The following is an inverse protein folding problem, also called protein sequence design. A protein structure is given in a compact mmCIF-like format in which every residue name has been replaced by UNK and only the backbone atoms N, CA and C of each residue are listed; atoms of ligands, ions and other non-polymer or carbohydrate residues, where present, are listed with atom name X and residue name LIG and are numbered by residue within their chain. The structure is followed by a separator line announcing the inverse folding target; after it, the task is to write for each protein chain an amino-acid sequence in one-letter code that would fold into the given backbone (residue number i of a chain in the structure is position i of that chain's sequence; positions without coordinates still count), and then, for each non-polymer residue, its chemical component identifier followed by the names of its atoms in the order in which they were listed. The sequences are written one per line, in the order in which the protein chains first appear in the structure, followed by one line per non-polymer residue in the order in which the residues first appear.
data_IF_751862694517
#
_entry.id   IF_751862694517
#
_cell.length_a   1.000
_cell.length_b   1.000
_cell.length_c   1.000
_cell.angle_alpha   90.00
_cell.angle_beta   90.00
_cell.angle_gamma   90.00
#
_symmetry.space_group_name_H-M   'P 1'
#
loop_
_entity.id
_entity.type
_entity.pdbx_description
1 polymer ?
#
# COMPACT_ATOMS: atom_id res chain seq x y z
N UNK A 1 -64.77 -47.69 -14.68
CA UNK A 1 -66.02 -45.97 -15.26
C UNK A 1 -65.49 -45.12 -14.52
N UNK A 2 -64.80 -43.65 -14.92
CA UNK A 2 -64.18 -43.24 -15.85
C UNK A 2 -63.01 -42.41 -15.68
N UNK A 3 -61.79 -42.86 -16.55
CA UNK A 3 -60.80 -42.50 -16.38
C UNK A 3 -60.97 -40.78 -16.49
N UNK A 4 -59.68 -39.58 -16.08
CA UNK A 4 -59.67 -38.62 -16.35
C UNK A 4 -58.29 -38.33 -16.32
N UNK A 5 -57.64 -38.09 -17.03
CA UNK A 5 -56.05 -37.64 -16.89
C UNK A 5 -56.12 -36.08 -16.77
N UNK A 6 -54.97 -35.26 -16.24
CA UNK A 6 -55.09 -34.32 -16.39
C UNK A 6 -53.77 -33.49 -15.88
N UNK A 7 -52.27 -33.23 -16.69
CA UNK A 7 -51.10 -32.94 -16.33
C UNK A 7 -50.39 -32.26 -14.82
N UNK A 8 -49.14 -32.29 -14.73
CA UNK A 8 -48.86 -31.19 -13.36
C UNK A 8 -48.71 -29.95 -13.82
N UNK A 9 -49.02 -29.04 -13.34
CA UNK A 9 -48.45 -27.65 -13.01
C UNK A 9 -47.25 -27.68 -12.10
N UNK A 10 -45.80 -27.28 -12.56
CA UNK A 10 -44.79 -26.99 -11.98
C UNK A 10 -44.73 -25.92 -10.96
N UNK A 11 -44.87 -25.68 -10.24
CA UNK A 11 -44.65 -24.58 -8.99
C UNK A 11 -43.27 -24.04 -8.54
N UNK A 12 -42.55 -23.37 -9.20
CA UNK A 12 -41.08 -22.66 -9.26
C UNK A 12 -41.53 -21.68 -7.98
N UNK A 13 -41.38 -22.33 -6.80
CA UNK A 13 -41.53 -21.54 -5.41
C UNK A 13 -39.72 -21.21 -5.26
N UNK A 14 -38.90 -20.32 -4.95
CA UNK A 14 -37.41 -19.82 -5.15
C UNK A 14 -37.19 -19.96 -3.34
N UNK A 15 -35.88 -20.22 -3.44
CA UNK A 15 -35.51 -20.15 -1.93
C UNK A 15 -34.80 -19.20 -1.82
N UNK A 16 -34.77 -18.48 -0.30
CA UNK A 16 -34.69 -17.32 0.69
C UNK A 16 -33.33 -17.33 0.51
N UNK A 17 -32.53 -16.69 -0.59
CA UNK A 17 -30.89 -16.54 -0.42
C UNK A 17 -30.91 -15.11 0.57
N UNK A 18 -30.80 -15.19 1.63
CA UNK A 18 -30.36 -13.85 2.35
C UNK A 18 -28.84 -14.05 2.17
N UNK A 19 -28.42 -12.84 1.06
CA UNK A 19 -27.34 -12.72 0.51
C UNK A 19 -26.55 -11.52 1.86
N UNK A 20 -25.66 -11.87 3.25
CA UNK A 20 -25.31 -10.80 3.43
C UNK A 20 -24.32 -10.13 2.97
N UNK A 21 -24.20 -9.37 1.95
CA UNK A 21 -23.28 -8.71 1.20
C UNK A 21 -22.62 -7.85 2.10
N UNK A 22 -21.62 -8.31 2.80
CA UNK A 22 -20.39 -7.75 3.68
C UNK A 22 -19.53 -7.00 1.91
N UNK A 23 -19.64 -5.95 2.03
CA UNK A 23 -18.48 -4.69 1.18
C UNK A 23 -17.55 -4.76 1.85
N UNK A 24 -17.16 -5.90 1.76
CA UNK A 24 -15.40 -5.41 1.93
C UNK A 24 -15.06 -5.01 0.48
N UNK A 25 -14.68 -4.12 0.66
CA UNK A 25 -14.06 -3.57 -0.58
C UNK A 25 -12.67 -3.97 -0.54
N UNK A 26 -12.09 -4.67 -1.82
CA UNK A 26 -10.96 -5.23 -1.95
C UNK A 26 -10.22 -4.08 -2.01
N UNK A 27 -9.47 -3.38 -1.23
CA UNK A 27 -8.26 -2.58 -1.11
C UNK A 27 -7.30 -3.29 -1.95
N UNK A 28 -7.05 -2.35 -2.92
CA UNK A 28 -5.48 -2.72 -4.25
C UNK A 28 -4.35 -2.12 -3.76
N UNK A 29 -3.03 -2.68 -4.00
CA UNK A 29 -2.32 -1.57 -3.60
C UNK A 29 -1.85 -0.56 -4.66
N UNK A 30 -1.95 0.60 -3.66
CA UNK A 30 -1.94 1.44 -5.11
C UNK A 30 -0.81 2.21 -4.88
N UNK A 31 0.36 1.70 -4.29
CA UNK A 31 1.53 1.92 -4.44
C UNK A 31 2.43 1.07 -5.51
N UNK A 32 1.90 0.26 -5.87
CA UNK A 32 2.81 -0.51 -7.57
C UNK A 32 2.65 0.29 -8.59
N UNK A 33 4.12 0.52 -9.18
CA UNK A 33 4.31 0.64 -10.42
C UNK A 33 2.99 0.06 -11.18
N UNK A 34 2.57 -0.97 -11.60
CA UNK A 34 1.79 -1.12 -12.12
C UNK A 34 0.38 -0.90 -12.20
N UNK A 35 -0.23 -0.08 -11.20
CA UNK A 35 -1.25 0.56 -11.05
C UNK A 35 -0.98 2.14 -11.00
N UNK A 36 -0.20 2.49 -11.71
CA UNK A 36 0.13 3.81 -12.24
C UNK A 36 0.74 4.38 -10.98
N UNK A 37 0.98 4.03 -10.02
CA UNK A 37 2.39 5.04 -9.25
C UNK A 37 3.78 5.06 -9.35
N UNK A 38 4.71 6.08 -9.21
CA UNK A 38 5.63 6.10 -9.79
C UNK A 38 6.28 6.87 -8.69
N UNK A 39 7.79 6.77 -8.63
CA UNK A 39 8.85 7.84 -7.48
C UNK A 39 8.96 8.94 -8.47
N UNK A 40 8.36 9.83 -7.45
CA UNK A 40 8.71 11.34 -7.67
C UNK A 40 10.32 12.17 -7.34
N UNK A 41 10.64 11.42 -6.10
CA UNK A 41 11.94 11.78 -5.61
C UNK A 41 12.26 10.97 -4.66
N UNK A 42 13.79 10.62 -4.66
CA UNK A 42 14.26 10.01 -3.76
C UNK A 42 15.82 10.64 -3.69
N UNK A 43 16.21 10.63 -2.10
CA UNK A 43 17.24 11.18 -1.25
C UNK A 43 18.82 10.19 -2.14
N UNK A 44 18.76 9.50 -2.21
CA UNK A 44 19.94 8.30 -2.92
C UNK A 44 19.16 6.97 -4.43
N UNK A 45 19.70 7.63 -5.00
CA UNK A 45 19.56 6.27 -6.53
C UNK A 45 20.98 5.78 -6.50
N UNK A 46 20.51 4.27 -6.23
CA UNK A 46 21.50 3.42 -6.77
C UNK A 46 21.32 2.36 -8.24
N UNK A 47 22.09 2.78 -9.14
CA UNK A 47 21.61 2.14 -10.54
C UNK A 47 20.97 0.70 -10.18
N UNK A 48 21.70 -0.07 -9.31
CA UNK A 48 21.22 -0.86 -8.84
C UNK A 48 20.32 -1.67 -8.37
N UNK A 49 20.54 -0.64 -7.32
CA UNK A 49 19.15 -0.77 -6.27
C UNK A 49 18.17 0.43 -6.29
N UNK A 50 17.63 0.97 -7.35
CA UNK A 50 17.07 2.20 -7.48
C UNK A 50 15.64 2.43 -6.51
N UNK A 51 14.90 3.40 -5.96
CA UNK A 51 13.94 3.56 -5.04
C UNK A 51 12.75 2.78 -6.08
N UNK A 52 12.45 2.69 -7.56
CA UNK A 52 11.61 2.17 -8.18
C UNK A 52 11.10 0.46 -7.81
N UNK A 53 12.05 -0.18 -7.83
CA UNK A 53 12.26 -1.34 -7.03
C UNK A 53 11.58 -1.65 -5.58
N UNK A 54 11.39 -0.46 -4.92
CA UNK A 54 10.09 -0.99 -3.80
C UNK A 54 9.05 -1.05 -4.29
N UNK A 55 8.42 -0.49 -5.35
CA UNK A 55 7.25 -0.70 -5.68
C UNK A 55 6.99 -1.18 -7.04
N UNK A 56 7.92 -2.64 -7.71
CA UNK A 56 8.07 -3.13 -8.66
C UNK A 56 6.92 -4.12 -9.06
N UNK A 57 6.84 -4.96 -7.51
CA UNK A 57 6.19 -5.59 -6.94
C UNK A 57 6.84 -7.16 -7.18
N UNK A 58 8.16 -7.15 -6.89
CA UNK A 58 9.53 -8.02 -7.02
C UNK A 58 9.52 -8.57 -5.62
N UNK A 59 9.97 -9.67 -5.47
CA UNK A 59 10.46 -9.92 -3.65
C UNK A 59 12.35 -9.63 -3.71
N UNK A 60 12.73 -9.71 -5.12
CA UNK A 60 13.96 -10.05 -5.21
C UNK A 60 14.96 -8.69 -5.64
N UNK A 61 14.52 -7.84 -5.74
CA UNK A 61 14.37 -6.27 -5.86
C UNK A 61 14.62 -5.14 -5.04
N UNK A 62 15.37 -4.63 -4.37
CA UNK A 62 15.20 -3.30 -3.47
C UNK A 62 15.48 -2.09 -3.89
N UNK A 63 15.33 -1.56 -2.75
CA UNK A 63 16.30 0.08 -3.04
C UNK A 63 17.16 -0.04 -1.47
N UNK A 64 18.11 0.35 -2.42
CA UNK A 64 19.17 0.59 -0.74
C UNK A 64 19.42 2.33 -0.91
N UNK A 65 19.55 2.76 0.53
CA UNK A 65 20.51 4.44 0.48
C UNK A 65 21.34 4.32 1.06
N UNK A 66 22.17 5.04 1.35
CA UNK A 66 23.82 5.08 1.48
C UNK A 66 24.24 6.62 2.62
N UNK A 67 24.63 6.27 3.68
CA UNK A 67 25.02 7.68 4.19
C UNK A 67 24.55 8.24 5.65
N UNK A 68 24.51 9.82 5.42
CA UNK A 68 23.45 10.45 6.42
C UNK A 68 22.19 10.53 6.39
N UNK A 69 21.03 10.28 7.71
CA UNK A 69 19.90 10.46 7.62
C UNK A 69 19.58 11.95 8.32
N UNK A 70 18.38 12.26 7.09
CA UNK A 70 17.20 11.70 6.96
C UNK A 70 17.22 10.86 5.34
N UNK A 71 16.78 10.23 5.32
CA UNK A 71 16.87 9.74 3.80
C UNK A 71 14.86 10.03 3.24
N UNK A 72 14.45 10.05 2.27
CA UNK A 72 13.53 10.33 1.69
C UNK A 72 13.18 9.96 0.31
N UNK A 73 12.04 9.01 0.44
CA UNK A 73 11.23 8.94 -1.28
C UNK A 73 9.96 9.51 -1.29
N UNK A 74 9.29 10.03 -2.36
CA UNK A 74 8.14 10.26 -2.42
C UNK A 74 7.44 9.51 -3.53
N UNK A 75 6.20 8.66 -3.00
CA UNK A 75 5.56 7.70 -4.02
C UNK A 75 4.87 8.43 -4.33
N UNK A 76 4.39 8.65 -5.49
CA UNK A 76 2.82 9.52 -6.63
C UNK A 76 1.97 8.09 -6.82
N UNK A 77 0.83 8.58 -6.61
CA UNK A 77 -0.52 7.46 -7.16
C UNK A 77 -0.74 8.50 -8.47
N UNK A 78 -1.42 7.08 -9.24
CA UNK A 78 -2.05 7.59 -9.92
C UNK A 78 -3.55 8.84 -9.89
N UNK A 79 -3.57 8.65 -9.10
CA UNK A 79 -4.44 9.66 -8.57
C UNK A 79 -5.35 10.09 -7.60
N UNK A 80 -6.07 10.69 -6.81
CA UNK A 80 -6.32 10.89 -5.48
C UNK A 80 -6.70 9.45 -4.84
N UNK A 81 -5.84 8.90 -3.69
CA UNK A 81 -6.09 7.73 -3.20
C UNK A 81 -6.81 7.86 -1.96
N UNK A 82 -7.68 7.37 -1.48
CA UNK A 82 -7.97 6.75 0.26
C UNK A 82 -7.40 5.64 0.70
N UNK A 83 -6.44 5.86 1.18
CA UNK A 83 -5.21 5.38 1.70
C UNK A 83 -5.78 4.97 3.05
N UNK A 84 -5.43 3.59 3.51
CA UNK A 84 -5.25 3.21 5.17
C UNK A 84 -4.74 2.25 6.01
N UNK A 85 -3.79 1.67 5.22
CA UNK A 85 -2.46 1.24 5.85
C UNK A 85 -1.38 1.17 4.42
N UNK A 86 -0.19 1.35 5.43
CA UNK A 86 1.32 0.97 4.63
C UNK A 86 1.75 -0.57 5.13
N UNK A 87 2.23 -1.51 4.76
CA UNK A 87 3.19 -2.12 5.02
C UNK A 87 4.45 -2.42 4.33
N UNK A 88 5.01 -2.25 5.07
CA UNK A 88 6.87 -1.68 4.58
C UNK A 88 7.58 -2.93 5.01
N UNK A 89 8.65 -3.41 3.80
CA UNK A 89 9.71 -4.61 4.30
C UNK A 89 10.54 -4.35 4.45
N UNK A 90 11.58 -3.91 5.09
CA UNK A 90 13.36 -3.39 4.98
C UNK A 90 14.17 -4.11 5.95
N UNK A 91 15.44 -3.51 5.77
CA UNK A 91 16.52 -3.91 6.91
C UNK A 91 17.08 -2.40 7.32
N UNK A 92 17.51 -2.66 8.82
CA UNK A 92 17.89 -1.58 9.23
C UNK A 92 17.64 -0.27 9.15
N UNK A 93 16.40 -0.41 9.38
CA UNK A 93 15.40 1.30 9.52
C UNK A 93 15.11 0.81 10.80
N UNK A 94 15.26 2.71 11.82
CA UNK A 94 14.72 2.70 13.19
C UNK A 94 13.77 3.14 13.64
N UNK A 95 13.97 4.70 12.75
CA UNK A 95 12.88 5.34 12.72
C UNK A 95 12.41 5.86 11.36
N UNK A 96 11.05 5.44 11.24
CA UNK A 96 10.11 6.12 9.90
C UNK A 96 9.35 7.02 10.49
N UNK A 97 9.39 8.01 9.42
CA UNK A 97 7.75 8.59 9.61
C UNK A 97 7.58 8.95 8.34
N UNK A 98 6.00 8.64 7.80
CA UNK A 98 4.88 8.66 6.96
C UNK A 98 4.36 10.09 6.83
N UNK A 99 4.69 10.74 5.90
CA UNK A 99 3.42 11.68 5.31
C UNK A 99 2.81 11.62 4.23
N UNK A 100 1.71 12.61 3.97
CA UNK A 100 0.71 12.51 2.76
C UNK A 100 0.68 13.59 2.33
N UNK A 101 0.50 14.11 1.20
CA UNK A 101 0.10 15.26 0.07
C UNK A 101 -1.39 14.89 0.04
N UNK A 102 -2.14 16.14 0.04
CA UNK A 102 -3.68 16.17 -0.66
C UNK A 102 -3.58 17.14 -1.43
N UNK A 103 -2.69 17.55 -2.18
CA UNK A 103 -2.56 18.44 -3.13
C UNK A 103 -1.55 17.90 -4.27
N UNK A 104 -2.41 18.21 -5.37
CA UNK A 104 -1.30 17.63 -6.16
C UNK A 104 -0.41 18.52 -6.81
N UNK A 105 0.92 17.89 -6.96
CA UNK A 105 2.26 18.65 -7.17
C UNK A 105 2.80 19.29 -6.15
N UNK A 106 2.13 19.42 -4.80
CA UNK A 106 2.71 20.01 -3.60
C UNK A 106 3.57 19.52 -3.48
N UNK A 107 4.40 20.51 -2.61
CA UNK A 107 5.81 19.78 -2.14
C UNK A 107 5.82 20.05 -0.26
N UNK A 108 4.53 20.56 -0.20
CA UNK A 108 3.52 20.26 1.23
C UNK A 108 3.20 18.85 1.43
N UNK A 109 3.55 18.02 2.85
CA UNK A 109 3.35 17.52 3.37
C UNK A 109 3.72 16.87 4.82
N UNK A 110 1.99 16.64 5.24
CA UNK A 110 1.36 16.55 6.78
C UNK A 110 1.97 15.16 7.25
N UNK A 111 2.59 15.44 8.30
CA UNK A 111 2.90 14.07 9.27
C UNK A 111 1.40 13.27 9.40
N UNK A 112 1.53 11.69 8.81
CA UNK A 112 0.21 10.92 8.94
C UNK A 112 0.23 9.74 9.91
N UNK A 113 1.64 9.58 10.08
CA UNK A 113 2.25 8.72 11.17
C UNK A 113 3.88 8.81 11.16
N UNK A 114 4.41 7.80 12.26
CA UNK A 114 5.76 8.12 13.25
C UNK A 114 5.45 6.80 13.55
N UNK A 115 6.67 5.73 13.47
CA UNK A 115 6.99 4.39 14.04
C UNK A 115 8.32 4.53 14.52
N UNK A 116 9.00 3.51 15.25
CA UNK A 116 10.28 2.88 15.65
C UNK A 116 9.93 1.40 15.28
N UNK A 117 11.03 1.05 14.59
CA UNK A 117 10.88 -0.32 13.99
C UNK A 117 12.10 -0.95 14.78
N UNK A 118 11.59 -2.10 15.55
CA UNK A 118 12.82 -3.03 16.28
C UNK A 118 13.82 -3.40 15.38
N UNK A 119 15.35 -3.80 15.95
CA UNK A 119 16.05 -4.30 15.26
C UNK A 119 15.48 -5.77 15.10
N UNK A 120 15.82 -6.36 13.61
CA UNK A 120 15.77 -8.12 13.75
C UNK A 120 17.20 -8.62 13.69
N UNK A 121 17.59 -9.65 14.29
CA UNK A 121 18.71 -10.62 14.16
C UNK A 121 18.71 -10.76 12.77
N UNK A 122 19.46 -10.06 12.10
CA UNK A 122 19.24 -10.13 10.40
C UNK A 122 18.26 -10.53 9.46
N UNK A 123 17.39 -10.48 9.91
CA UNK A 123 16.00 -10.68 9.10
C UNK A 123 15.26 -9.32 8.68
N UNK A 124 14.13 -9.97 7.35
CA UNK A 124 13.55 -9.09 7.19
C UNK A 124 12.66 -8.47 8.07
N UNK A 125 12.72 -7.24 8.38
CA UNK A 125 12.03 -6.29 9.07
C UNK A 125 10.14 -6.23 8.19
N UNK A 126 9.28 -6.31 9.08
CA UNK A 126 7.97 -6.63 8.58
C UNK A 126 7.06 -5.38 9.40
N UNK A 127 6.55 -4.04 8.72
CA UNK A 127 6.15 -3.19 9.56
C UNK A 127 4.69 -2.84 9.40
N UNK A 128 3.93 -2.96 9.62
CA UNK A 128 2.00 -2.37 8.97
C UNK A 128 1.79 -1.67 9.92
N UNK A 129 2.03 -0.17 9.54
CA UNK A 129 1.28 1.07 9.88
C UNK A 129 -0.08 1.14 9.80
N UNK A 130 -1.40 1.15 10.41
CA UNK A 130 -2.13 1.51 9.97
C UNK A 130 -2.47 3.20 10.51
N UNK A 131 -3.54 4.19 9.48
CA UNK A 131 -3.20 5.15 8.80
C UNK A 131 -4.55 5.45 9.35
N UNK A 132 -5.99 5.07 9.65
CA UNK A 132 -7.00 5.42 9.24
C UNK A 132 -7.02 5.70 7.94
N UNK A 133 -8.44 6.80 7.57
CA UNK A 133 -8.85 6.97 5.86
C UNK A 133 -8.15 8.21 5.90
N UNK A 134 -7.27 8.28 5.26
CA UNK A 134 -6.40 9.27 4.65
C UNK A 134 -6.75 9.79 2.99
N UNK A 135 -6.63 10.57 3.18
CA UNK A 135 -6.49 10.62 1.57
C UNK A 135 -5.06 11.55 1.08
N UNK A 136 -4.81 11.05 -0.21
CA UNK A 136 -3.43 11.77 -0.69
C UNK A 136 -3.18 11.39 -2.15
N UNK A 137 -2.51 12.29 -2.71
CA UNK A 137 -1.75 12.24 -4.19
C UNK A 137 -0.85 11.43 -3.93
N UNK A 138 -0.18 11.67 -3.10
CA UNK A 138 1.62 11.18 -2.75
C UNK A 138 1.86 10.85 -1.08
N UNK A 139 2.57 9.74 -1.09
CA UNK A 139 3.15 9.55 0.46
C UNK A 139 4.46 9.84 0.32
N UNK A 140 5.22 10.35 1.21
CA UNK A 140 6.51 10.67 1.61
C UNK A 140 7.25 9.44 2.67
N UNK A 141 7.90 8.37 2.22
CA UNK A 141 8.97 7.67 3.67
C UNK A 141 10.10 8.65 3.53
N UNK A 142 10.07 8.62 5.44
CA UNK A 142 11.14 9.71 5.65
C UNK A 142 11.95 8.91 6.73
N UNK A 143 12.81 8.56 6.44
CA UNK A 143 14.02 7.55 6.98
C UNK A 143 15.08 8.75 7.94
N UNK A 144 14.02 8.45 9.24
CA UNK A 144 15.37 9.71 9.98
C UNK A 144 16.49 8.62 10.69
N UNK A 145 15.93 7.73 11.20
CA UNK A 145 17.31 7.10 11.31
C UNK A 145 17.69 5.49 11.14
N UNK A 146 18.61 4.89 11.14
CA UNK A 146 18.80 3.63 11.31
C UNK A 146 19.50 2.57 11.84
N UNK A 147 19.81 1.35 12.28
CA UNK A 147 20.59 0.85 13.37
C UNK A 147 21.87 0.49 12.37
N UNK A 148 22.34 0.80 10.80
CA UNK A 148 23.35 0.99 10.13
C UNK A 148 23.03 1.95 9.30
N UNK A 149 24.51 2.39 8.37
CA UNK A 149 24.79 3.35 8.06
C UNK A 149 23.81 3.09 6.18
N UNK A 150 23.71 1.85 6.63
CA UNK A 150 23.33 1.24 5.08
C UNK A 150 21.79 0.61 5.38
N UNK A 151 20.75 1.01 4.70
CA UNK A 151 19.07 0.72 5.00
C UNK A 151 18.99 0.28 3.35
N UNK A 152 18.51 -0.77 3.45
CA UNK A 152 16.98 -1.37 2.07
C UNK A 152 15.70 -0.94 2.61
N UNK A 153 14.95 -0.80 1.39
CA UNK A 153 13.23 -1.04 1.37
C UNK A 153 13.31 -1.97 0.14
N UNK A 154 12.65 -2.90 0.91
CA UNK A 154 12.04 -4.57 -0.16
C UNK A 154 10.82 -4.03 -1.27
N UNK A 155 9.73 -3.71 0.07
CA UNK A 155 8.69 -3.47 -0.44
C UNK A 155 8.13 -2.50 0.38
N UNK A 156 7.09 -1.48 -0.38
CA UNK A 156 6.33 -0.46 0.40
C UNK A 156 4.84 -1.09 -0.42
N UNK A 157 3.95 -1.33 0.55
CA UNK A 157 2.17 -1.59 -0.03
C UNK A 157 1.54 -0.56 0.71
N UNK A 158 0.61 0.21 -0.55
CA UNK A 158 -0.04 1.18 0.54
C UNK A 158 -1.80 0.66 -0.41
N UNK A 159 -2.15 -0.20 1.17
CA UNK A 159 -4.01 -0.32 0.80
C UNK A 159 -5.08 1.11 0.51
N UNK A 160 -5.34 0.94 -0.54
CA UNK A 160 -5.92 1.95 -1.10
C UNK A 160 -7.42 1.76 -2.23
N UNK A 161 -7.77 2.84 -2.33
CA UNK A 161 -8.61 2.83 -3.60
C UNK A 161 -8.66 4.51 -3.99
N UNK A 162 -9.27 4.62 -5.64
CA UNK A 162 -9.16 6.08 -5.79
C UNK A 162 -10.83 6.43 -5.87
N UNK A 163 -10.44 8.00 -5.35
CA UNK A 163 -11.42 8.89 -4.86
C UNK A 163 -12.26 8.67 -6.11
N UNK A 164 -13.27 8.66 -6.07
CA UNK A 164 -14.39 8.83 -7.51
C UNK A 164 -14.94 10.23 -7.16
N UNK A 165 -15.01 11.48 -7.74
CA UNK A 165 -15.37 12.24 -7.58
C UNK A 165 -16.81 12.35 -8.25
#
# INVERSE_FOLDING_TARGET
MLARLLQPEAKFVKPVLTLLCHHKWTMFDVALSSAGAHIALATSSDEKHPPENMIDGKAETFWSTTGMFPQEVVIRFQTMMKITNVHICSYNIRKLKLEASEMDESTKYDTIAETEIDETDSQLQQEEIQLGEKRAYSLRLVIESGYDHFVSVHKVVVSGQAVHQ
#
